data_IF_174504491969
#
_entry.id   IF_174504491969
#
_cell.length_a   1.000
_cell.length_b   1.000
_cell.length_c   1.000
_cell.angle_alpha   90.00
_cell.angle_beta   90.00
_cell.angle_gamma   90.00
#
_symmetry.space_group_name_H-M   'P 1'
#
loop_
_entity.id
_entity.type
_entity.pdbx_description
1 polymer ?
#
# COMPACT_ATOMS: atom_id res chain seq x y z
N UNK A 1 8.22 -23.31 7.03
CA UNK A 1 7.48 -22.28 5.99
C UNK A 1 5.89 -21.95 5.88
N UNK A 2 5.14 -22.74 6.66
CA UNK A 2 3.48 -22.57 7.24
C UNK A 2 3.78 -21.31 7.88
N UNK A 3 4.52 -21.99 9.35
CA UNK A 3 4.62 -21.06 10.13
C UNK A 3 4.78 -19.47 10.11
N UNK A 4 5.42 -19.10 8.81
CA UNK A 4 5.29 -17.57 8.27
C UNK A 4 4.05 -16.96 7.60
N UNK A 5 2.81 -17.75 7.70
CA UNK A 5 1.31 -17.45 6.95
C UNK A 5 0.93 -16.63 7.85
N UNK A 6 1.04 -16.73 9.15
CA UNK A 6 0.17 -15.55 10.27
C UNK A 6 0.89 -14.54 10.03
N UNK A 7 2.22 -14.35 10.09
CA UNK A 7 3.03 -12.91 9.90
C UNK A 7 2.78 -12.05 8.50
N UNK A 8 2.81 -12.88 7.40
CA UNK A 8 2.48 -12.47 5.86
C UNK A 8 1.15 -11.94 5.88
N UNK A 9 -0.06 -12.12 7.02
CA UNK A 9 -1.78 -12.19 7.04
C UNK A 9 -1.59 -10.51 7.69
N UNK A 10 -0.44 -10.36 8.17
CA UNK A 10 -0.89 -8.68 9.15
C UNK A 10 -0.81 -7.56 8.40
N UNK A 11 0.25 -8.01 7.42
CA UNK A 11 0.40 -7.06 6.10
C UNK A 11 -1.25 -6.48 5.56
N UNK A 12 -1.91 -7.55 4.90
CA UNK A 12 -2.97 -7.17 4.16
C UNK A 12 -4.06 -6.84 4.63
N UNK A 13 -4.14 -7.48 6.48
CA UNK A 13 -5.03 -7.17 7.23
C UNK A 13 -4.95 -5.24 7.37
N UNK A 14 -3.69 -5.09 7.65
CA UNK A 14 -3.70 -3.78 8.23
C UNK A 14 -3.75 -2.46 6.91
N UNK A 15 -3.41 -3.42 6.29
CA UNK A 15 -3.93 -2.37 4.78
C UNK A 15 -5.50 -2.28 3.94
N UNK A 16 -6.40 -3.84 5.03
CA UNK A 16 -7.90 -3.75 4.75
C UNK A 16 -8.14 -2.92 5.45
N UNK A 17 -8.28 -3.06 6.71
CA UNK A 17 -8.05 -1.61 8.15
C UNK A 17 -8.01 -0.62 7.78
N UNK A 18 -6.73 0.04 7.23
CA UNK A 18 -6.55 1.41 6.53
C UNK A 18 -7.34 1.94 5.87
N UNK A 19 -7.55 0.99 4.80
CA UNK A 19 -8.39 1.39 3.32
C UNK A 19 -10.15 1.63 3.58
N UNK A 20 -10.84 0.86 4.47
CA UNK A 20 -11.67 1.19 4.95
C UNK A 20 -11.80 2.38 5.63
N UNK A 21 -10.85 2.52 6.76
CA UNK A 21 -10.94 3.50 7.69
C UNK A 21 -10.88 4.76 7.04
N UNK A 22 -9.80 4.78 6.28
CA UNK A 22 -9.87 5.90 5.10
C UNK A 22 -11.06 6.49 4.47
N UNK A 23 -11.33 5.14 3.71
CA UNK A 23 -12.61 5.39 2.76
C UNK A 23 -14.09 5.93 3.57
N UNK A 24 -14.72 5.57 4.76
CA UNK A 24 -15.46 5.95 5.82
C UNK A 24 -15.65 7.21 6.48
N UNK A 25 -13.94 7.46 7.09
CA UNK A 25 -14.14 8.83 7.73
C UNK A 25 -13.37 9.51 7.04
N UNK A 26 -12.70 9.57 5.85
CA UNK A 26 -12.01 10.38 4.86
C UNK A 26 -10.56 10.46 5.95
N UNK A 27 -9.90 11.64 5.21
CA UNK A 27 -8.51 12.27 6.00
C UNK A 27 -8.74 13.83 6.95
N UNK A 28 -9.73 13.54 7.22
CA UNK A 28 -10.03 14.78 8.53
C UNK A 28 -9.74 16.03 7.64
N UNK A 29 -9.73 16.57 6.24
CA UNK A 29 -9.43 17.43 5.87
C UNK A 29 -7.93 17.67 5.12
N UNK A 30 -7.32 16.46 5.59
CA UNK A 30 -5.80 16.66 5.43
C UNK A 30 -5.28 15.69 3.61
N UNK A 31 -4.50 16.55 3.18
CA UNK A 31 -4.01 16.10 2.19
C UNK A 31 -3.50 14.82 2.25
N UNK A 32 -3.22 14.16 0.68
CA UNK A 32 -2.67 12.72 1.66
C UNK A 32 -1.12 12.40 1.70
N UNK A 33 -0.30 13.59 0.88
CA UNK A 33 0.85 13.83 1.83
C UNK A 33 1.37 13.97 2.90
N UNK A 34 -0.10 14.98 3.63
CA UNK A 34 -0.07 15.41 5.33
C UNK A 34 -0.73 14.04 5.85
N UNK A 35 -1.46 13.27 5.64
CA UNK A 35 -1.60 11.81 6.07
C UNK A 35 -0.53 11.13 6.26
N UNK A 36 0.27 11.02 5.13
CA UNK A 36 1.24 9.76 5.47
C UNK A 36 2.70 10.45 5.65
N UNK A 37 2.87 11.59 5.92
CA UNK A 37 3.92 12.09 7.07
C UNK A 37 3.11 12.15 8.55
N UNK A 38 2.15 12.12 8.90
CA UNK A 38 1.71 11.91 9.74
C UNK A 38 1.99 10.67 10.36
N UNK A 39 1.62 9.46 9.81
CA UNK A 39 1.78 8.18 9.21
C UNK A 39 3.77 7.82 9.11
N UNK A 40 4.42 8.47 8.80
CA UNK A 40 5.45 7.78 8.53
C UNK A 40 6.00 8.96 10.09
N UNK A 41 6.14 9.88 10.57
CA UNK A 41 6.52 10.13 11.64
C UNK A 41 6.60 9.32 13.20
N UNK A 42 4.64 8.47 12.85
CA UNK A 42 4.70 7.40 13.88
C UNK A 42 5.16 6.50 13.69
N UNK A 43 5.49 6.14 12.30
CA UNK A 43 6.03 4.87 12.52
C UNK A 43 7.65 4.89 12.77
N UNK A 44 8.22 5.96 12.71
CA UNK A 44 9.87 6.37 12.74
C UNK A 44 9.68 6.21 14.32
N UNK A 45 8.48 6.77 15.39
CA UNK A 45 8.87 6.71 16.78
C UNK A 45 8.44 4.98 17.02
N UNK A 46 7.75 4.62 16.72
CA UNK A 46 7.66 2.58 16.76
C UNK A 46 8.99 1.94 16.12
N UNK A 47 9.60 2.91 14.92
CA UNK A 47 10.90 1.96 14.02
C UNK A 47 11.88 1.94 14.78
N UNK A 48 12.42 3.18 15.17
CA UNK A 48 13.59 3.79 15.77
C UNK A 48 14.13 3.27 16.99
N UNK A 49 13.49 2.77 18.29
CA UNK A 49 13.72 2.07 19.34
C UNK A 49 13.93 0.26 19.08
N UNK A 50 13.73 0.19 17.67
CA UNK A 50 13.54 -1.36 17.01
C UNK A 50 14.77 -1.02 16.26
N UNK A 51 15.31 -0.29 15.45
CA UNK A 51 16.66 -0.44 15.11
C UNK A 51 17.80 0.05 15.86
N UNK A 52 17.41 0.95 16.77
CA UNK A 52 18.88 0.94 17.97
C UNK A 52 19.00 -0.58 18.68
N UNK A 53 17.58 -0.90 19.32
CA UNK A 53 17.68 -2.71 19.92
C UNK A 53 18.33 -3.65 19.23
N UNK A 54 18.17 -3.32 17.87
CA UNK A 54 18.39 -4.59 16.85
C UNK A 54 19.89 -4.40 16.32
N UNK A 55 20.80 -3.23 17.01
CA UNK A 55 21.90 -2.75 16.29
C UNK A 55 22.21 -2.30 14.59
N UNK A 56 20.93 -1.88 13.71
CA UNK A 56 20.58 -2.00 12.55
C UNK A 56 20.04 -0.10 12.47
N UNK A 57 20.42 0.61 13.23
CA UNK A 57 20.24 2.03 13.23
C UNK A 57 21.32 2.21 12.55
N UNK A 58 21.15 3.35 11.00
CA UNK A 58 22.47 3.83 10.71
C UNK A 58 21.84 5.12 10.10
N UNK A 59 22.94 6.49 9.74
CA UNK A 59 22.75 7.29 10.24
C UNK A 59 23.84 7.32 8.26
N UNK A 60 23.31 8.10 7.25
CA UNK A 60 24.55 8.30 6.14
C UNK A 60 25.31 9.34 6.52
N UNK A 61 26.69 8.98 6.01
CA UNK A 61 27.98 10.31 6.56
C UNK A 61 28.51 9.64 5.08
N UNK A 62 29.14 11.38 4.51
CA UNK A 62 30.17 11.37 3.37
C UNK A 62 31.36 10.52 3.69
N UNK A 63 32.04 10.17 2.95
CA UNK A 63 31.51 9.56 1.82
C UNK A 63 30.18 8.91 1.29
N UNK A 64 29.27 9.71 0.69
CA UNK A 64 28.24 9.01 0.13
C UNK A 64 27.93 7.97 -0.64
N UNK A 65 27.46 6.39 -0.52
CA UNK A 65 27.57 5.14 -1.54
C UNK A 65 26.53 5.05 -2.03
N UNK A 66 26.65 4.32 -2.68
CA UNK A 66 25.18 3.85 -3.78
C UNK A 66 24.02 3.32 -2.69
N UNK A 67 24.20 2.30 -1.91
CA UNK A 67 23.32 2.51 -0.60
C UNK A 67 22.64 3.26 -0.63
N UNK A 68 23.23 4.69 -0.14
CA UNK A 68 22.24 5.72 0.65
C UNK A 68 21.45 6.16 -0.49
N UNK A 69 21.69 6.41 -2.01
CA UNK A 69 21.14 7.19 -2.96
C UNK A 69 19.85 6.01 -2.87
N UNK A 70 20.24 4.30 -2.97
CA UNK A 70 19.26 3.63 -3.27
C UNK A 70 17.57 3.37 -1.91
N UNK A 71 18.41 4.05 -0.71
CA UNK A 71 17.37 4.53 -0.15
C UNK A 71 16.44 5.09 -0.28
N UNK A 72 16.99 6.77 -0.58
CA UNK A 72 16.97 8.06 -0.52
C UNK A 72 15.46 7.70 -1.74
N UNK A 73 16.23 6.71 -2.82
CA UNK A 73 15.13 6.94 -4.08
C UNK A 73 13.99 6.26 -3.89
N UNK A 74 14.43 4.83 -2.92
CA UNK A 74 13.16 3.98 -2.44
C UNK A 74 11.94 4.96 -1.45
N UNK A 75 12.62 5.55 -0.73
CA UNK A 75 11.91 5.79 -0.03
C UNK A 75 11.09 7.66 -0.90
N UNK A 76 11.66 8.05 -1.85
CA UNK A 76 10.87 9.01 -3.00
C UNK A 76 10.07 8.20 -3.20
N UNK A 77 9.89 7.09 -3.88
CA UNK A 77 8.98 6.02 -4.86
C UNK A 77 8.20 5.56 -3.68
N UNK A 78 8.19 5.21 -2.43
CA UNK A 78 7.33 4.98 -1.04
C UNK A 78 6.36 6.16 -1.37
N UNK A 79 6.59 7.57 -1.12
CA UNK A 79 5.84 8.57 -0.76
C UNK A 79 4.98 8.94 -1.81
N UNK A 80 5.73 8.55 -3.21
CA UNK A 80 4.38 8.75 -4.05
C UNK A 80 3.78 7.77 -4.46
N UNK A 81 4.26 6.49 -4.39
CA UNK A 81 2.97 5.47 -4.87
C UNK A 81 1.85 5.58 -3.45
N UNK A 82 2.46 5.35 -2.29
CA UNK A 82 1.49 5.53 -1.04
C UNK A 82 0.24 6.69 -1.13
N UNK A 83 1.17 8.09 -1.22
CA UNK A 83 -0.22 9.45 -1.69
C UNK A 83 -0.60 8.86 -2.81
N UNK A 84 -0.32 8.50 -3.66
CA UNK A 84 -1.12 8.10 -4.91
C UNK A 84 -2.26 7.09 -4.23
N UNK A 85 -1.90 6.22 -3.44
CA UNK A 85 -2.93 4.95 -3.02
C UNK A 85 -3.73 5.46 -2.04
N UNK A 86 -3.21 6.57 -0.78
CA UNK A 86 -4.03 7.27 0.04
C UNK A 86 -5.67 8.22 -0.58
N UNK A 87 -4.90 9.10 -1.69
CA UNK A 87 -5.79 10.14 -2.92
C UNK A 87 -6.57 8.90 -3.55
N UNK A 88 -6.14 7.77 -3.90
CA UNK A 88 -7.58 7.15 -4.89
C UNK A 88 -8.41 6.23 -3.64
N UNK A 89 -8.15 6.32 -2.75
CA UNK A 89 -9.10 5.30 -1.59
C UNK A 89 -10.07 6.77 -1.53
N UNK A 90 -9.40 8.09 -1.03
CA UNK A 90 -10.70 9.43 -0.88
C UNK A 90 -11.02 9.55 -1.85
N UNK A 91 -10.81 9.05 -3.27
CA UNK A 91 -11.78 9.52 -4.63
C UNK A 91 -12.42 8.53 -4.85
N UNK A 92 -12.31 7.23 -5.19
CA UNK A 92 -12.68 6.39 -5.30
C UNK A 92 -13.56 4.93 -4.80
N UNK A 93 -13.22 5.29 -3.26
CA UNK A 93 -13.11 4.37 -1.97
C UNK A 93 -12.50 3.03 -2.19
N UNK A 94 -12.64 2.35 -0.98
CA UNK A 94 -11.44 1.13 -0.94
C UNK A 94 -11.58 0.51 -1.94
N UNK A 95 -12.67 -0.07 -2.38
CA UNK A 95 -13.14 -1.30 -2.96
C UNK A 95 -12.31 -1.04 -4.53
N UNK A 96 -12.36 0.12 -5.21
CA UNK A 96 -11.35 0.69 -5.96
C UNK A 96 -10.24 0.43 -6.16
N UNK A 97 -9.81 0.93 -4.60
CA UNK A 97 -7.90 1.18 -4.42
C UNK A 97 -7.28 -0.27 -4.40
N UNK A 98 -8.20 -1.00 -4.11
CA UNK A 98 -8.17 -2.65 -3.72
C UNK A 98 -7.54 -3.35 -4.87
N UNK A 99 -8.14 -2.68 -6.28
CA UNK A 99 -7.78 -3.19 -7.41
C UNK A 99 -6.01 -3.04 -7.96
N UNK A 100 -5.40 -1.84 -6.94
CA UNK A 100 -3.93 -1.87 -7.34
C UNK A 100 -3.19 -2.57 -6.37
N UNK A 101 -3.78 -3.91 -5.77
CA UNK A 101 -3.28 -5.43 -5.46
C UNK A 101 -2.85 -6.31 -6.80
N UNK A 102 -3.85 -6.07 -7.49
CA UNK A 102 -3.63 -7.31 -9.05
C UNK A 102 -2.44 -6.59 -9.99
N UNK A 103 -2.02 -5.12 -9.80
CA UNK A 103 -1.01 -4.76 -10.29
C UNK A 103 0.44 -5.24 -9.79
N UNK A 104 -0.01 -4.92 -8.59
CA UNK A 104 1.32 -5.29 -7.40
C UNK A 104 1.61 -6.74 -7.36
N UNK A 105 0.61 -7.41 -7.03
CA UNK A 105 0.73 -8.74 -7.27
C UNK A 105 1.87 -9.20 -8.83
N UNK A 106 1.39 -9.18 -9.71
CA UNK A 106 1.63 -9.57 -10.66
C UNK A 106 2.71 -8.74 -11.06
N UNK A 107 3.54 -7.66 -10.89
CA UNK A 107 4.54 -7.18 -10.73
C UNK A 107 5.56 -7.68 -10.31
N UNK A 108 5.62 -7.93 -8.75
CA UNK A 108 5.92 -8.87 -7.61
C UNK A 108 7.22 -10.18 -8.32
N UNK A 109 5.96 -10.49 -8.92
CA UNK A 109 6.38 -11.76 -9.53
C UNK A 109 7.24 -11.46 -10.34
N UNK A 110 7.15 -10.78 -11.58
CA UNK A 110 7.93 -10.10 -12.81
C UNK A 110 8.85 -9.26 -12.55
N UNK A 111 8.92 -8.79 -11.22
CA UNK A 111 10.46 -8.13 -10.71
C UNK A 111 11.42 -9.31 -10.14
N UNK A 112 10.95 -9.92 -9.46
CA UNK A 112 11.23 -11.55 -9.04
C UNK A 112 11.81 -11.88 -10.34
N UNK A 113 11.80 -12.60 -10.90
CA UNK A 113 12.28 -12.80 -12.52
C UNK A 113 13.59 -12.01 -13.06
N UNK A 114 12.98 -10.90 -12.75
CA UNK A 114 13.72 -9.76 -13.52
C UNK A 114 15.17 -9.59 -12.88
N UNK A 115 15.01 -9.28 -11.82
CA UNK A 115 16.14 -8.90 -10.71
C UNK A 115 16.70 -10.16 -9.83
N UNK A 116 16.16 -11.04 -9.66
CA UNK A 116 16.36 -12.17 -8.78
C UNK A 116 16.64 -13.15 -9.87
N UNK A 117 16.37 -13.12 -11.24
CA UNK A 117 16.68 -14.18 -11.99
C UNK A 117 16.19 -15.59 -11.57
N UNK A 118 14.98 -15.49 -11.11
CA UNK A 118 13.95 -16.41 -10.17
C UNK A 118 13.16 -17.27 -11.32
N UNK A 119 13.05 -18.47 -11.75
CA UNK A 119 11.70 -19.02 -12.41
C UNK A 119 10.75 -19.91 -11.92
N UNK A 120 9.94 -19.65 -11.87
CA UNK A 120 8.51 -20.33 -11.24
C UNK A 120 7.77 -21.44 -12.11
N UNK A 121 7.14 -22.63 -10.84
CA UNK A 121 6.65 -23.49 -11.65
C UNK A 121 5.15 -23.21 -12.30
N UNK A 122 4.80 -23.91 -13.38
CA UNK A 122 3.24 -24.11 -13.74
C UNK A 122 2.46 -23.70 -12.73
N UNK A 123 2.38 -24.37 -11.40
CA UNK A 123 1.88 -24.39 -10.11
C UNK A 123 1.83 -23.14 -9.73
N UNK A 124 3.41 -22.26 -9.69
CA UNK A 124 2.52 -20.71 -9.44
C UNK A 124 1.62 -20.14 -10.43
N UNK A 125 1.88 -20.39 -11.36
CA UNK A 125 0.77 -19.64 -12.51
C UNK A 125 -0.14 -19.64 -12.35
N UNK A 126 -0.89 -21.25 -12.24
CA UNK A 126 -2.33 -21.59 -11.89
C UNK A 126 -2.73 -20.92 -10.83
N UNK A 127 -1.60 -21.15 -9.57
CA UNK A 127 -2.37 -20.33 -8.25
C UNK A 127 -2.55 -19.06 -8.64
N UNK A 128 -1.71 -18.02 -9.47
CA UNK A 128 -1.83 -16.73 -9.53
C UNK A 128 -3.45 -16.23 -10.06
N UNK A 129 -3.18 -17.57 -11.46
CA UNK A 129 -4.54 -16.67 -12.18
C UNK A 129 -5.78 -17.48 -11.61
N UNK A 130 -5.96 -18.67 -10.93
CA UNK A 130 -6.76 -18.46 -9.47
C UNK A 130 -6.98 -17.33 -8.74
N UNK A 131 -6.00 -16.86 -8.37
CA UNK A 131 -6.51 -15.70 -7.00
C UNK A 131 -7.05 -14.89 -8.03
N UNK A 132 -6.32 -14.12 -9.00
CA UNK A 132 -6.66 -13.19 -10.24
C UNK A 132 -8.80 -13.42 -10.04
N UNK A 133 -8.54 -14.82 -10.62
CA UNK A 133 -10.66 -15.07 -11.10
C UNK A 133 -10.99 -15.07 -9.60
N UNK A 134 -10.33 -15.45 -8.26
CA UNK A 134 -11.42 -15.06 -7.21
C UNK A 134 -11.14 -14.04 -6.98
N UNK A 135 -10.32 -12.62 -6.95
CA UNK A 135 -10.70 -11.36 -7.03
C UNK A 135 -11.56 -10.68 -8.13
N UNK A 136 -11.32 -10.94 -9.64
CA UNK A 136 -12.29 -10.33 -10.84
C UNK A 136 -13.89 -10.81 -10.38
N UNK A 137 -14.20 -11.81 -8.85
CA UNK A 137 -15.31 -11.99 -9.17
C UNK A 137 -15.71 -11.23 -7.60
N UNK A 138 -14.89 -10.36 -7.09
CA UNK A 138 -15.18 -8.97 -6.63
C UNK A 138 -15.39 -7.71 -6.79
N UNK A 139 -16.75 -7.42 -7.24
CA UNK A 139 -17.06 -6.44 -7.92
C UNK A 139 -17.21 -5.64 -7.11
N UNK A 140 -16.44 -4.29 -7.01
CA UNK A 140 -16.53 -3.05 -6.31
C UNK A 140 -18.56 -2.41 -7.17
N UNK A 141 -19.09 -2.47 -5.75
CA UNK A 141 -20.58 -1.59 -5.81
C UNK A 141 -20.34 0.01 -6.18
N UNK A 142 -20.31 0.41 -7.60
CA UNK A 142 -20.76 1.60 -8.14
C UNK A 142 -21.43 2.56 -6.79
N UNK A 143 -20.75 3.12 -6.05
CA UNK A 143 -21.78 3.70 -5.35
C UNK A 143 -22.60 4.42 -6.22
N UNK A 144 -23.80 4.52 -6.23
CA UNK A 144 -24.71 5.51 -7.09
C UNK A 144 -24.43 6.96 -6.40
N UNK A 145 -24.15 7.94 -7.36
CA UNK A 145 -23.49 8.75 -6.97
C UNK A 145 -25.31 9.48 -6.86
N UNK A 146 -25.21 9.69 -5.29
CA UNK A 146 -26.36 10.42 -5.11
C UNK A 146 -26.03 12.15 -5.44
N UNK A 147 -26.47 12.23 -6.66
CA UNK A 147 -26.66 13.84 -7.16
C UNK A 147 -27.46 14.71 -6.20
N UNK A 148 -26.32 15.08 -4.74
CA UNK A 148 -26.87 16.32 -4.53
C UNK A 148 -27.67 17.21 -5.63
N UNK A 149 -28.48 16.58 -6.20
CA UNK A 149 -29.63 17.67 -6.88
C UNK A 149 -30.47 18.29 -5.91
N UNK A 150 -30.30 19.58 -5.62
CA UNK A 150 -31.00 20.42 -5.10
C UNK A 150 -32.06 20.33 -3.89
N UNK A 151 -31.06 20.18 -2.67
CA UNK A 151 -32.40 20.63 -1.58
C UNK A 151 -32.58 22.17 -1.25
N UNK A 152 -33.95 22.75 -2.17
CA UNK A 152 -34.12 24.19 -2.00
C UNK A 152 -33.76 24.77 -1.27
N UNK A 153 -33.32 26.18 -1.45
CA UNK A 153 -33.49 27.02 -0.79
C UNK A 153 -34.97 27.60 0.18
N UNK A 154 -34.73 27.15 1.20
CA UNK A 154 -35.31 27.46 2.41
C UNK A 154 -34.82 28.00 3.02
N UNK A 155 -34.56 29.06 4.02
CA UNK A 155 -35.18 30.60 3.98
C UNK A 155 -34.36 31.21 5.02
#
# INVERSE_FOLDING_TARGET
MIAFLPLALVAPFCYACEGNIVARWGTAGLDPFQVLFGASAIGTVIALPLAIGSGQFFVPTSPFVLADFTLLFGSIVHVLVYAGYVGLIARAGSVFAGQVSYIVTGSGVFWAMLLLGETYSVWVWLALLCMGAGLSLVQPRVAERTTLGETAAHG
#
